data_IF_507774383110
#
_entry.id   IF_507774383110
#
_cell.length_a   1.000
_cell.length_b   1.000
_cell.length_c   1.000
_cell.angle_alpha   90.00
_cell.angle_beta   90.00
_cell.angle_gamma   90.00
#
_symmetry.space_group_name_H-M   'P 1'
#
loop_
_entity.id
_entity.type
_entity.pdbx_description
1 polymer ?
#
# COMPACT_ATOMS: atom_id res chain seq x y z
N UNK A 1 -56.06 -14.00 31.79
CA UNK A 1 -55.93 -13.35 30.61
C UNK A 1 -54.85 -13.06 29.66
N UNK A 2 -55.33 -14.46 28.95
CA UNK A 2 -53.88 -15.03 28.28
C UNK A 2 -54.13 -14.06 26.71
N UNK A 3 -52.92 -13.15 26.24
CA UNK A 3 -53.08 -12.49 24.77
C UNK A 3 -52.52 -13.97 24.02
N UNK A 4 -52.77 -14.07 23.29
CA UNK A 4 -52.46 -15.62 21.93
C UNK A 4 -52.08 -14.36 21.18
N UNK A 5 -50.53 -14.12 20.91
CA UNK A 5 -49.99 -13.50 19.44
C UNK A 5 -50.56 -14.26 18.26
N UNK A 6 -50.77 -13.80 17.47
CA UNK A 6 -50.99 -14.53 16.04
C UNK A 6 -49.77 -15.41 15.39
N UNK A 7 -48.92 -16.13 15.26
CA UNK A 7 -47.87 -16.62 14.98
C UNK A 7 -47.09 -16.46 13.45
N UNK A 8 -48.20 -15.62 12.86
CA UNK A 8 -47.98 -15.05 10.88
C UNK A 8 -46.98 -13.67 11.68
N UNK A 9 -47.57 -13.12 12.88
CA UNK A 9 -47.20 -11.72 13.16
C UNK A 9 -45.60 -12.06 13.46
N UNK A 10 -45.30 -12.43 14.62
CA UNK A 10 -43.74 -13.15 14.74
C UNK A 10 -43.08 -13.66 13.61
N UNK A 11 -43.48 -14.34 12.56
CA UNK A 11 -42.77 -14.41 11.85
C UNK A 11 -42.58 -13.37 10.85
N UNK A 12 -42.92 -12.50 10.54
CA UNK A 12 -42.89 -11.16 9.65
C UNK A 12 -42.43 -10.17 10.41
N UNK A 13 -41.70 -10.31 11.64
CA UNK A 13 -40.81 -9.24 13.02
C UNK A 13 -39.43 -10.07 12.74
N UNK A 14 -39.56 -11.07 12.99
CA UNK A 14 -38.34 -11.82 12.91
C UNK A 14 -37.86 -11.81 11.50
N UNK A 15 -38.53 -11.60 10.30
CA UNK A 15 -37.81 -11.51 8.77
C UNK A 15 -37.25 -10.14 8.62
N UNK A 16 -38.17 -9.48 9.11
CA UNK A 16 -37.62 -7.77 8.85
C UNK A 16 -36.84 -7.47 9.59
N UNK A 17 -36.76 -8.03 10.91
CA UNK A 17 -35.16 -7.62 11.62
C UNK A 17 -34.04 -8.24 11.14
N UNK A 18 -34.00 -9.44 11.01
CA UNK A 18 -32.74 -10.60 10.24
C UNK A 18 -32.24 -9.54 9.01
N UNK A 19 -33.03 -9.02 7.79
CA UNK A 19 -33.26 -7.92 6.91
C UNK A 19 -32.18 -6.58 7.54
N UNK A 20 -33.05 -5.91 8.78
CA UNK A 20 -32.32 -4.61 8.90
C UNK A 20 -30.81 -4.97 9.58
N UNK A 21 -30.88 -6.26 10.09
CA UNK A 21 -29.02 -6.97 10.65
C UNK A 21 -28.57 -6.94 10.08
N UNK A 22 -28.41 -7.78 8.43
CA UNK A 22 -27.98 -7.74 7.38
C UNK A 22 -27.92 -6.99 7.08
N UNK A 23 -28.51 -5.85 6.52
CA UNK A 23 -28.07 -4.39 6.07
C UNK A 23 -27.37 -3.71 6.45
N UNK A 24 -27.58 -3.50 7.82
CA UNK A 24 -26.77 -2.16 9.05
C UNK A 24 -25.18 -3.18 8.82
N UNK A 25 -25.07 -4.75 8.43
CA UNK A 25 -23.53 -5.26 8.71
C UNK A 25 -23.03 -5.03 7.39
N UNK A 26 -23.52 -5.44 5.82
CA UNK A 26 -22.88 -5.33 5.17
C UNK A 26 -22.25 -3.52 5.09
N UNK A 27 -23.77 -2.55 5.47
CA UNK A 27 -22.90 -1.47 4.95
C UNK A 27 -22.00 -0.63 5.95
N UNK A 28 -21.78 -1.58 7.05
CA UNK A 28 -20.42 -1.02 8.28
C UNK A 28 -19.07 -1.26 7.63
N UNK A 29 -19.44 -2.64 6.92
CA UNK A 29 -18.25 -3.20 6.15
C UNK A 29 -17.85 -2.57 5.10
N UNK A 30 -18.38 -2.12 4.02
CA UNK A 30 -18.22 -1.34 3.55
C UNK A 30 -17.47 0.15 3.09
N UNK A 31 -18.22 0.52 4.37
CA UNK A 31 -17.74 2.05 5.06
C UNK A 31 -16.14 1.63 5.53
N UNK A 32 -16.18 0.67 6.22
CA UNK A 32 -14.52 0.49 7.13
C UNK A 32 -13.78 0.05 5.58
N UNK A 33 -14.30 -0.39 4.93
CA UNK A 33 -13.54 -0.90 3.58
C UNK A 33 -12.77 0.06 2.66
N UNK A 34 -13.70 1.26 2.24
CA UNK A 34 -13.52 2.33 1.77
C UNK A 34 -12.43 3.14 3.02
N UNK A 35 -12.22 3.24 3.78
CA UNK A 35 -11.73 3.87 5.13
C UNK A 35 -10.36 3.57 5.06
N UNK A 36 -10.11 2.09 4.91
CA UNK A 36 -8.74 1.17 4.64
C UNK A 36 -8.13 1.44 3.84
N UNK A 37 -9.19 1.67 2.42
CA UNK A 37 -8.50 1.95 1.06
C UNK A 37 -7.69 3.59 1.02
N UNK A 38 -8.06 4.45 2.00
CA UNK A 38 -8.46 5.57 1.78
C UNK A 38 -7.26 6.03 2.68
N UNK A 39 -7.00 5.05 3.90
CA UNK A 39 -5.76 5.05 4.29
C UNK A 39 -4.55 4.54 3.74
N UNK A 40 -4.38 3.84 3.06
CA UNK A 40 -3.23 2.84 2.21
C UNK A 40 -3.07 4.10 1.08
N UNK A 41 -4.12 4.25 0.55
CA UNK A 41 -3.72 5.51 -0.82
C UNK A 41 -3.18 6.96 0.42
N UNK A 42 -3.45 7.42 1.28
CA UNK A 42 -2.52 8.31 1.83
C UNK A 42 -1.25 8.33 2.45
N UNK A 43 -0.95 6.66 2.58
CA UNK A 43 0.21 6.19 3.15
C UNK A 43 1.11 6.42 1.97
N UNK A 44 1.09 5.45 0.94
CA UNK A 44 1.08 5.76 -0.91
C UNK A 44 1.58 6.85 -1.34
N UNK A 45 0.70 7.96 -1.17
CA UNK A 45 0.96 9.08 -1.22
C UNK A 45 2.35 9.69 -0.40
N UNK A 46 2.23 9.66 0.99
CA UNK A 46 3.52 9.92 1.97
C UNK A 46 4.99 9.26 1.47
N UNK A 47 4.58 7.91 1.18
CA UNK A 47 5.52 7.17 0.70
C UNK A 47 6.57 7.99 -0.27
N UNK A 48 5.57 8.03 -1.49
CA UNK A 48 6.45 9.38 -2.67
C UNK A 48 6.77 10.49 -2.24
N UNK A 49 5.68 11.11 -1.35
CA UNK A 49 6.93 12.16 -0.61
C UNK A 49 7.84 11.79 -0.30
N UNK A 50 7.89 11.06 0.48
CA UNK A 50 9.04 10.58 1.35
C UNK A 50 10.60 10.97 0.35
N UNK A 51 10.18 9.40 -0.03
CA UNK A 51 11.25 9.38 -1.93
C UNK A 51 11.64 10.44 -2.15
N UNK A 52 10.81 11.56 -2.51
CA UNK A 52 10.75 12.88 -3.41
C UNK A 52 11.87 13.81 -2.34
N UNK A 53 11.63 13.75 -1.14
CA UNK A 53 12.52 14.57 -0.18
C UNK A 53 13.25 13.63 0.78
N UNK A 54 13.60 12.61 0.15
CA UNK A 54 14.84 11.90 0.78
C UNK A 54 14.14 11.91 2.63
N UNK A 55 12.94 11.55 2.85
CA UNK A 55 12.74 11.33 4.20
C UNK A 55 12.81 9.88 4.57
N UNK A 56 14.33 9.43 5.26
CA UNK A 56 14.54 8.48 6.03
C UNK A 56 13.87 8.13 7.05
N UNK A 57 13.36 9.41 7.77
CA UNK A 57 12.53 8.92 9.33
C UNK A 57 11.01 8.67 8.27
N UNK A 58 10.42 8.82 6.97
CA UNK A 58 9.48 8.53 7.32
C UNK A 58 9.75 6.69 6.36
N UNK A 59 10.92 6.34 6.09
CA UNK A 59 11.42 5.51 5.04
C UNK A 59 11.04 4.19 6.28
N UNK A 60 11.59 4.50 7.39
CA UNK A 60 12.10 3.95 8.77
C UNK A 60 10.73 3.38 9.47
N UNK A 61 9.91 4.15 9.61
CA UNK A 61 8.08 4.62 10.14
C UNK A 61 7.58 3.68 9.21
N UNK A 62 7.59 3.40 7.86
CA UNK A 62 6.82 2.62 6.45
C UNK A 62 7.21 1.13 6.69
N UNK A 63 8.66 0.73 7.44
CA UNK A 63 9.34 -0.65 6.61
C UNK A 63 8.67 -1.31 7.70
N UNK A 64 8.11 -2.40 7.67
CA UNK A 64 8.11 -3.60 8.29
C UNK A 64 9.25 -3.80 9.35
N UNK A 65 9.02 -4.55 10.97
CA UNK A 65 10.15 -5.18 11.42
C UNK A 65 9.94 -6.66 11.34
N UNK A 66 9.02 -7.26 10.63
CA UNK A 66 9.22 -8.56 10.24
C UNK A 66 10.58 -9.27 10.01
N UNK A 67 10.81 -10.35 10.02
CA UNK A 67 12.49 -10.27 9.72
C UNK A 67 12.46 -10.97 8.28
N UNK A 68 11.10 -11.32 7.60
CA UNK A 68 10.74 -11.45 6.00
C UNK A 68 10.24 -10.24 4.99
N UNK A 69 10.58 -8.95 5.89
CA UNK A 69 9.95 -7.67 5.00
C UNK A 69 11.11 -7.79 3.77
N UNK A 70 10.52 -7.47 2.36
CA UNK A 70 11.52 -7.53 1.55
C UNK A 70 11.38 -6.44 0.72
N UNK A 71 12.01 -5.55 -0.22
CA UNK A 71 12.00 -4.83 -0.82
C UNK A 71 12.91 -5.72 -2.14
N UNK A 72 12.35 -5.42 -3.18
CA UNK A 72 12.87 -5.77 -4.49
C UNK A 72 13.09 -4.85 -5.59
N UNK A 73 14.09 -4.08 -5.81
CA UNK A 73 14.80 -2.83 -6.85
C UNK A 73 14.25 -3.16 -8.30
N UNK A 74 14.56 -2.50 -9.48
CA UNK A 74 14.72 -2.21 -10.64
C UNK A 74 15.37 -2.92 -11.12
N UNK A 75 16.92 -2.86 -10.33
CA UNK A 75 17.92 -3.76 -11.03
C UNK A 75 18.15 -5.16 -10.56
N UNK A 76 18.49 -5.78 -11.26
CA UNK A 76 18.39 -7.57 -10.66
C UNK A 76 19.41 -7.95 -9.72
N UNK A 77 19.93 -7.85 -8.92
CA UNK A 77 20.86 -7.43 -7.99
C UNK A 77 20.17 -7.36 -6.74
N UNK A 78 18.83 -6.08 -6.64
CA UNK A 78 18.58 -5.56 -5.51
C UNK A 78 17.54 -6.21 -4.66
N UNK A 79 17.68 -7.10 -4.11
CA UNK A 79 16.76 -8.12 -3.08
C UNK A 79 17.32 -7.81 -1.67
N UNK A 80 16.52 -7.06 -1.04
CA UNK A 80 17.08 -6.22 0.32
C UNK A 80 16.00 -7.25 1.28
N UNK A 81 16.15 -8.50 1.96
CA UNK A 81 15.35 -8.66 3.54
C UNK A 81 15.91 -8.67 4.73
N UNK A 82 14.89 -7.98 5.69
CA UNK A 82 14.68 -7.23 6.62
C UNK A 82 14.90 -5.72 6.49
N UNK A 83 14.39 -5.45 7.87
CA UNK A 83 14.26 -4.42 8.14
C UNK A 83 15.87 -3.50 7.75
N UNK A 84 16.34 -3.46 8.36
CA UNK A 84 17.83 -3.05 8.07
C UNK A 84 18.51 -2.82 6.97
N UNK A 85 18.34 -4.25 6.13
CA UNK A 85 18.65 -4.07 4.81
C UNK A 85 18.18 -2.89 3.68
N UNK A 86 17.15 -2.97 4.07
CA UNK A 86 15.20 -2.24 3.45
C UNK A 86 15.85 -1.25 3.55
N UNK A 87 16.03 -0.44 4.41
CA UNK A 87 16.41 1.02 5.60
C UNK A 87 17.72 1.71 4.81
N UNK A 88 18.85 0.46 4.67
CA UNK A 88 20.04 0.87 4.41
C UNK A 88 20.35 1.30 2.88
N UNK A 89 19.16 0.34 2.37
CA UNK A 89 19.05 0.37 0.96
C UNK A 89 18.41 1.81 0.30
N UNK A 90 16.99 2.38 0.70
CA UNK A 90 16.73 3.58 1.06
C UNK A 90 17.52 5.00 1.39
N UNK A 91 18.82 4.81 1.94
CA UNK A 91 19.95 6.11 2.69
C UNK A 91 20.76 5.95 2.00
N UNK A 92 21.25 4.44 1.25
CA UNK A 92 21.88 4.77 0.00
C UNK A 92 21.49 5.18 -1.38
N UNK A 93 20.05 5.11 -1.69
CA UNK A 93 19.60 5.65 -2.62
C UNK A 93 19.57 7.66 -2.77
N UNK A 94 19.37 7.69 -1.24
CA UNK A 94 19.40 9.07 -0.74
C UNK A 94 20.29 9.88 -0.84
N UNK A 95 21.53 9.35 -0.38
CA UNK A 95 23.00 9.22 -0.36
C UNK A 95 23.47 9.48 -1.76
N UNK A 96 23.16 8.84 -2.47
CA UNK A 96 23.99 8.45 -4.05
C UNK A 96 23.04 9.90 -4.39
N UNK A 97 22.30 9.85 -4.47
CA UNK A 97 21.41 11.14 -5.20
C UNK A 97 21.84 12.70 -4.63
N UNK A 98 22.01 12.42 -3.32
CA UNK A 98 22.29 14.22 -2.50
C UNK A 98 23.60 14.26 -3.70
N UNK A 99 24.85 13.24 -3.70
CA UNK A 99 26.14 13.12 -4.14
C UNK A 99 26.21 13.89 -5.47
N UNK A 100 25.17 13.48 -5.90
CA UNK A 100 25.02 14.37 -7.67
C UNK A 100 23.73 15.28 -7.95
N UNK A 101 23.77 15.74 -6.73
CA UNK A 101 23.09 17.47 -6.58
C UNK A 101 21.58 17.44 -6.93
N UNK A 102 20.73 16.25 -6.14
CA UNK A 102 19.55 16.16 -5.99
C UNK A 102 19.29 16.51 -4.79
N UNK A 103 17.82 17.77 -5.02
CA UNK A 103 17.52 18.58 -3.74
C UNK A 103 17.25 17.30 -2.33
N UNK A 104 18.01 17.49 -1.64
CA UNK A 104 18.05 16.71 -0.37
C UNK A 104 18.53 15.25 -0.67
N UNK A 105 18.70 14.58 -1.70
CA UNK A 105 18.55 13.13 -2.26
C UNK A 105 17.78 13.00 -2.06
N UNK A 106 16.50 13.70 -2.42
CA UNK A 106 15.20 12.98 -2.88
C UNK A 106 15.10 12.04 -4.29
N UNK A 107 14.32 11.19 -4.45
CA UNK A 107 14.42 10.27 -5.41
C UNK A 107 12.56 10.86 -5.61
N UNK A 108 12.94 11.83 -6.87
CA UNK A 108 11.54 12.24 -7.05
C UNK A 108 10.05 11.39 -7.86
N UNK A 109 9.10 11.21 -7.07
CA UNK A 109 8.40 10.36 -7.97
C UNK A 109 6.82 10.91 -8.17
N UNK A 110 6.36 10.59 -9.42
CA UNK A 110 5.04 11.33 -9.59
C UNK A 110 3.99 10.23 -9.94
N UNK A 111 3.45 9.93 -9.11
CA UNK A 111 2.10 9.05 -9.05
C UNK A 111 0.89 9.37 -10.22
N UNK A 112 0.66 8.78 -11.22
CA UNK A 112 -0.73 8.98 -12.04
C UNK A 112 -1.68 9.01 -10.55
N UNK A 113 -3.06 8.92 -11.80
CA UNK A 113 -4.12 8.59 -10.64
C UNK A 113 -5.20 7.37 -10.84
N UNK A 114 -3.86 6.74 -11.33
CA UNK A 114 -4.25 4.86 -11.14
C UNK A 114 -4.18 3.88 -10.45
N UNK A 115 -3.65 4.67 -9.17
CA UNK A 115 -3.25 3.76 -7.57
C UNK A 115 -4.70 2.93 -7.31
N UNK A 116 -4.29 1.52 -7.91
CA UNK A 116 -5.14 0.80 -7.19
C UNK A 116 -5.18 -0.19 -5.72
N UNK A 117 -5.88 -0.13 -5.05
CA UNK A 117 -5.45 -0.70 -3.88
C UNK A 117 -6.55 -1.58 -3.12
N UNK A 118 -6.07 -2.62 -2.17
CA UNK A 118 -7.02 -3.74 -1.79
C UNK A 118 -7.07 -3.83 -0.21
N UNK A 119 -7.64 -4.36 0.67
CA UNK A 119 -7.38 -4.80 1.96
C UNK A 119 -8.23 -6.43 2.11
N UNK A 120 -7.69 -7.03 2.96
CA UNK A 120 -8.04 -8.00 3.72
C UNK A 120 -7.52 -8.58 5.52
N UNK A 121 -8.52 -8.33 5.96
CA UNK A 121 -8.16 -8.19 7.20
C UNK A 121 -7.51 -7.47 7.91
N UNK A 122 -5.53 -7.97 8.25
CA UNK A 122 -4.63 -7.31 8.52
C UNK A 122 -3.60 -7.06 7.36
N UNK A 123 -4.65 -6.83 6.38
CA UNK A 123 -3.07 -7.31 5.26
C UNK A 123 -3.75 -6.39 4.00
N UNK A 124 -3.03 -5.22 3.43
CA UNK A 124 -3.10 -4.08 2.24
C UNK A 124 -2.57 -3.96 0.97
N UNK A 125 -2.67 -3.90 0.35
CA UNK A 125 -1.67 -3.92 -0.92
C UNK A 125 -2.08 -2.70 -2.29
N UNK A 126 -1.49 -2.08 -2.60
CA UNK A 126 -1.25 -1.03 -3.89
C UNK A 126 -0.39 -1.53 -4.71
N UNK A 127 -0.70 -1.40 -6.25
CA UNK A 127 -0.17 -1.25 -6.96
C UNK A 127 -0.54 -0.10 -7.64
N UNK A 128 0.75 0.68 -8.80
CA UNK A 128 0.46 1.40 -9.75
C UNK A 128 1.70 1.69 -10.79
N UNK A 129 1.29 2.25 -12.00
CA UNK A 129 2.49 2.56 -13.20
C UNK A 129 2.82 4.08 -12.58
N UNK A 130 3.83 4.76 -11.98
CA UNK A 130 4.76 5.92 -11.63
C UNK A 130 5.88 6.18 -12.66
N UNK A 131 6.25 7.56 -12.09
CA UNK A 131 7.45 7.90 -13.10
C UNK A 131 8.30 8.66 -11.98
N UNK A 132 10.02 8.05 -12.09
CA UNK A 132 10.60 8.90 -11.23
C UNK A 132 11.24 10.02 -12.27
N UNK A 133 11.68 11.08 -12.09
CA UNK A 133 12.02 12.36 -12.47
C UNK A 133 13.28 12.56 -12.22
N UNK A 134 14.44 12.20 -13.06
CA UNK A 134 15.65 12.45 -13.46
C UNK A 134 15.93 14.05 -14.02
N UNK A 135 17.33 14.48 -13.93
CA UNK A 135 17.51 15.46 -14.52
C UNK A 135 18.08 15.28 -15.59
N UNK A 136 18.09 13.90 -16.38
CA UNK A 136 18.36 13.36 -17.88
C UNK A 136 17.16 12.67 -18.20
N UNK A 137 16.19 12.77 -17.54
CA UNK A 137 14.83 11.95 -18.15
C UNK A 137 13.75 11.40 -17.24
N UNK A 138 12.93 11.07 -17.42
CA UNK A 138 11.76 10.67 -16.56
C UNK A 138 11.65 9.00 -16.93
N UNK A 139 11.79 8.38 -15.97
CA UNK A 139 11.58 6.76 -16.42
C UNK A 139 10.57 6.33 -15.58
N UNK A 140 9.54 5.72 -16.20
CA UNK A 140 8.16 5.12 -16.07
C UNK A 140 8.65 3.64 -14.96
N UNK A 141 8.36 3.26 -14.32
CA UNK A 141 8.00 2.24 -13.46
C UNK A 141 6.58 1.70 -12.58
N UNK A 142 6.78 0.43 -12.42
CA UNK A 142 5.29 -0.46 -11.80
C UNK A 142 5.97 -0.63 -10.19
N UNK A 143 5.40 -0.10 -9.39
CA UNK A 143 5.09 -0.37 -7.97
C UNK A 143 4.11 -0.68 -7.46
N UNK A 144 4.70 -2.23 -6.70
CA UNK A 144 3.67 -2.94 -5.76
C UNK A 144 4.42 -2.87 -4.42
N UNK A 145 3.10 -2.43 -3.41
CA UNK A 145 3.50 -2.55 -1.99
C UNK A 145 2.18 -3.63 -1.22
N UNK A 146 3.17 -4.14 -0.36
CA UNK A 146 2.16 -4.93 0.19
C UNK A 146 2.14 -4.95 2.07
N UNK A 147 0.98 -4.06 2.64
CA UNK A 147 1.18 -3.48 3.71
C UNK A 147 0.66 -4.57 4.94
N UNK A 148 1.17 -4.84 6.22
CA UNK A 148 0.56 -5.46 7.20
C UNK A 148 0.64 -4.22 8.38
N UNK A 149 -0.73 -4.61 9.47
CA UNK A 149 -0.96 -3.76 10.34
C UNK A 149 0.05 -4.60 11.64
N UNK A 150 0.71 -3.60 12.17
CA UNK A 150 1.52 -3.97 13.07
C UNK A 150 1.40 -2.83 14.55
N UNK A 151 1.46 -3.27 15.03
CA UNK A 151 0.61 -2.47 16.24
C UNK A 151 0.28 -1.23 16.55
N UNK A 152 -1.23 -1.80 15.46
CA UNK A 152 -2.32 -0.43 15.41
C UNK A 152 -1.64 0.52 13.88
N UNK A 153 -0.16 0.37 13.56
CA UNK A 153 0.22 0.88 11.90
C UNK A 153 0.25 0.24 11.00
N UNK A 154 -0.30 0.44 9.76
CA UNK A 154 0.36 -0.06 8.70
C UNK A 154 2.07 -0.03 8.48
N UNK A 155 2.51 -1.03 7.97
CA UNK A 155 3.93 -1.29 7.75
C UNK A 155 4.01 -1.83 6.35
N UNK A 156 4.83 -1.49 5.66
CA UNK A 156 5.36 -2.04 4.21
C UNK A 156 5.96 -3.52 4.86
N UNK A 157 5.21 -5.23 4.24
CA UNK A 157 6.14 -6.12 4.36
C UNK A 157 6.64 -6.51 3.19
N UNK A 158 6.27 -5.64 1.96
CA UNK A 158 6.82 -6.21 0.85
C UNK A 158 6.81 -4.84 -0.07
N UNK A 159 7.86 -4.21 -0.49
CA UNK A 159 8.27 -2.91 -1.50
C UNK A 159 8.61 -4.10 -2.51
N UNK A 160 8.04 -3.64 -3.94
CA UNK A 160 8.73 -4.14 -5.58
C UNK A 160 8.47 -3.12 -6.62
N UNK A 161 9.51 -2.39 -7.33
CA UNK A 161 10.34 -1.55 -8.23
C UNK A 161 10.44 -2.56 -9.48
N UNK A 162 9.87 -2.17 -10.53
CA UNK A 162 10.50 -2.71 -11.83
C UNK A 162 10.08 -1.52 -12.75
N UNK A 163 11.18 -1.81 -14.23
CA UNK A 163 10.80 -1.18 -15.09
C UNK A 163 10.31 -2.29 -16.18
N UNK A 164 9.81 -1.96 -17.28
CA UNK A 164 9.65 -2.77 -18.05
C UNK A 164 9.99 -2.90 -19.32
N UNK A 165 10.09 -4.20 -19.72
CA UNK A 165 11.23 -4.43 -20.93
C UNK A 165 10.23 -5.17 -21.66
N UNK A 166 10.03 -4.79 -23.09
CA UNK A 166 8.90 -5.03 -24.01
C UNK A 166 9.15 -6.86 -24.39
N UNK A 167 8.55 -7.58 -24.28
CA UNK A 167 8.41 -9.11 -25.11
C UNK A 167 9.23 -9.23 -25.61
N UNK A 168 9.12 -8.65 -27.23
CA UNK A 168 10.39 -8.59 -28.38
C UNK A 168 11.94 -8.86 -27.94
N UNK A 169 12.08 -8.50 -26.61
CA UNK A 169 13.30 -8.12 -26.23
C UNK A 169 13.84 -9.52 -25.50
N UNK A 170 12.98 -9.89 -24.88
CA UNK A 170 12.77 -11.16 -24.49
C UNK A 170 13.35 -12.72 -24.91
N UNK A 171 14.29 -13.23 -24.41
CA UNK A 171 14.73 -14.35 -25.29
C UNK A 171 13.58 -15.50 -25.57
N UNK A 172 12.46 -15.65 -26.04
CA UNK A 172 11.46 -16.46 -26.29
C UNK A 172 11.27 -16.60 -27.85
#
# INVERSE_FOLDING_TARGET
MNIHLPSKVLAFRMLAALCGFLLAFAATQTVRADAVDEEIKRLVTRFHEASSTGDIEFMKFITSRAPDALAIGSDSPEIFVGYDAIVNWWQGIFDGLASIGYENGGLPVVSPVNLQVGHRGPVAWAAEQAVWRFANGDVPFRLTLVFKREQGHWRIVQQHFSIGVPNSQLPI
#
